data_IF_832495078251
#
_entry.id   IF_832495078251
#
_cell.length_a   1.000
_cell.length_b   1.000
_cell.length_c   1.000
_cell.angle_alpha   90.00
_cell.angle_beta   90.00
_cell.angle_gamma   90.00
#
_symmetry.space_group_name_H-M   'P 1'
#
loop_
_entity.id
_entity.type
_entity.pdbx_description
1 polymer ?
#
# COMPACT_ATOMS: atom_id res chain seq x y z
N UNK A 1 -13.60 10.01 22.16
CA UNK A 1 -12.55 10.20 22.33
C UNK A 1 -11.68 11.03 21.47
N UNK A 2 -11.99 12.14 21.04
CA UNK A 2 -10.81 12.69 20.04
C UNK A 2 -9.58 12.77 21.08
N UNK A 3 -8.62 11.91 20.77
CA UNK A 3 -7.13 12.21 21.59
C UNK A 3 -6.08 12.38 19.95
N UNK A 4 -5.67 13.72 19.71
CA UNK A 4 -4.77 14.14 19.05
C UNK A 4 -4.18 15.28 20.08
N UNK A 5 -3.44 14.46 20.98
CA UNK A 5 -2.03 15.97 20.48
C UNK A 5 -0.63 15.19 20.50
N UNK A 6 -0.25 14.62 19.61
CA UNK A 6 1.70 14.97 19.64
C UNK A 6 2.26 15.84 20.02
N UNK A 7 2.62 15.63 21.45
CA UNK A 7 3.86 17.33 21.59
C UNK A 7 5.14 16.59 21.92
N UNK A 8 6.19 16.76 20.33
CA UNK A 8 7.39 17.06 20.51
C UNK A 8 8.20 17.95 21.09
N UNK A 9 9.06 17.94 22.15
CA UNK A 9 9.72 18.48 23.43
C UNK A 9 11.01 18.98 22.45
N UNK A 10 11.13 20.85 21.71
CA UNK A 10 12.45 20.96 21.59
C UNK A 10 13.41 21.46 22.68
N UNK A 11 14.47 20.67 21.72
CA UNK A 11 15.73 20.41 22.75
C UNK A 11 17.14 21.29 22.17
N UNK A 12 17.55 21.78 22.78
CA UNK A 12 19.10 22.32 22.60
C UNK A 12 19.49 23.25 21.27
N UNK A 13 19.99 24.59 21.65
CA UNK A 13 20.32 26.06 21.03
C UNK A 13 22.52 25.99 21.44
N UNK A 14 23.13 25.34 20.76
CA UNK A 14 24.50 26.24 20.68
C UNK A 14 24.58 26.32 19.26
N UNK A 15 25.44 27.51 19.00
CA UNK A 15 26.30 28.56 19.68
C UNK A 15 27.04 29.52 18.48
N UNK A 16 25.74 30.82 18.53
CA UNK A 16 26.81 32.09 17.32
C UNK A 16 26.35 33.25 17.80
N UNK A 17 27.59 34.57 18.48
CA UNK A 17 27.63 35.17 18.87
C UNK A 17 26.92 36.50 18.35
N UNK A 18 26.23 36.93 19.06
CA UNK A 18 26.95 39.29 19.09
C UNK A 18 25.76 39.63 19.82
N UNK A 19 26.53 40.58 19.99
CA UNK A 19 26.79 41.59 21.85
C UNK A 19 25.48 42.54 21.22
N UNK A 20 24.77 42.77 22.65
CA UNK A 20 24.86 44.13 23.05
C UNK A 20 24.01 44.92 23.78
N UNK A 21 23.68 45.61 24.68
CA UNK A 21 22.46 46.32 25.68
C UNK A 21 21.48 45.77 26.08
N UNK A 22 21.29 45.59 27.73
CA UNK A 22 20.64 46.26 28.59
C UNK A 22 19.27 47.19 28.31
N UNK A 23 17.88 46.96 29.06
CA UNK A 23 17.26 47.23 29.74
C UNK A 23 16.09 47.08 30.39
N UNK A 24 15.94 47.65 31.56
CA UNK A 24 15.02 46.70 32.56
C UNK A 24 13.70 47.20 32.76
N UNK A 25 12.84 47.07 32.66
CA UNK A 25 11.25 47.38 32.96
C UNK A 25 10.34 46.07 33.53
N UNK A 26 10.32 45.54 34.51
CA UNK A 26 9.07 46.52 35.51
C UNK A 26 7.85 45.71 34.80
N UNK A 27 7.26 44.85 36.15
CA UNK A 27 6.43 43.95 35.96
C UNK A 27 4.79 44.58 36.11
N UNK A 28 3.45 43.80 35.23
CA UNK A 28 2.49 44.19 35.53
C UNK A 28 1.85 43.02 36.13
N UNK A 29 1.16 42.61 36.67
CA UNK A 29 0.27 41.37 36.66
C UNK A 29 -1.17 41.84 36.70
N UNK A 30 -1.92 41.17 36.13
CA UNK A 30 -3.52 41.22 35.43
C UNK A 30 -3.84 39.96 35.39
N UNK A 31 -5.35 39.54 35.93
CA UNK A 31 -6.29 38.77 36.73
C UNK A 31 -6.51 37.87 36.31
N UNK A 32 -6.71 36.29 36.61
CA UNK A 32 -7.49 35.55 35.66
C UNK A 32 -9.04 35.37 35.82
N UNK A 33 -10.09 35.75 34.90
CA UNK A 33 -11.14 35.64 34.84
C UNK A 33 -11.67 34.17 34.06
N UNK A 34 -12.55 33.56 35.06
CA UNK A 34 -12.46 32.53 34.94
C UNK A 34 -14.10 31.83 34.50
N UNK A 35 -14.23 31.66 32.88
CA UNK A 35 -15.30 31.76 32.11
C UNK A 35 -15.68 30.29 31.97
N UNK A 36 -16.78 30.19 32.33
CA UNK A 36 -17.29 27.80 32.34
C UNK A 36 -17.86 28.57 30.88
N UNK A 37 -17.00 27.06 30.23
CA UNK A 37 -18.50 27.20 28.84
C UNK A 37 -19.37 26.77 29.02
N UNK A 38 -20.38 26.81 28.05
CA UNK A 38 -21.86 26.26 28.18
C UNK A 38 -21.36 25.11 27.40
N UNK A 39 -22.51 23.89 27.94
CA UNK A 39 -22.52 23.00 27.15
C UNK A 39 -23.20 22.83 26.17
N UNK A 40 -22.32 22.90 25.03
CA UNK A 40 -23.08 23.10 23.25
C UNK A 40 -23.05 21.31 23.31
N UNK A 41 -24.36 20.71 22.64
CA UNK A 41 -24.79 19.34 22.69
C UNK A 41 -23.70 18.70 21.91
N UNK A 42 -23.72 17.51 22.42
CA UNK A 42 -23.34 16.48 21.94
C UNK A 42 -24.24 15.64 21.02
N UNK A 43 -24.12 16.13 19.82
CA UNK A 43 -24.81 15.22 18.29
C UNK A 43 -24.13 13.75 18.19
N UNK A 44 -25.22 12.73 18.94
CA UNK A 44 -24.49 11.16 18.39
C UNK A 44 -23.73 11.12 17.12
N UNK A 45 -22.87 11.17 17.06
CA UNK A 45 -22.30 10.90 15.66
C UNK A 45 -22.51 9.14 15.58
N UNK A 46 -23.44 8.78 15.09
CA UNK A 46 -23.83 7.44 14.72
C UNK A 46 -22.47 6.81 14.28
N UNK A 47 -21.72 6.88 15.09
CA UNK A 47 -20.19 6.09 14.54
C UNK A 47 -20.59 4.80 14.09
N UNK A 48 -21.19 4.05 12.41
CA UNK A 48 -21.20 3.48 11.35
C UNK A 48 -20.12 3.45 11.43
N UNK A 49 -19.07 2.99 12.00
CA UNK A 49 -17.77 1.97 11.21
C UNK A 49 -18.03 1.91 9.98
N UNK A 50 -16.85 2.58 9.19
CA UNK A 50 -17.20 2.35 7.77
C UNK A 50 -17.34 0.73 7.46
N UNK A 51 -18.84 0.49 6.76
CA UNK A 51 -19.21 -0.48 6.66
C UNK A 51 -18.43 -0.69 5.42
N UNK A 52 -17.65 -1.61 4.88
CA UNK A 52 -16.62 -2.43 4.21
C UNK A 52 -17.63 -1.77 2.55
N UNK A 53 -16.88 -0.34 2.41
CA UNK A 53 -17.50 -0.03 1.28
C UNK A 53 -16.75 -0.56 0.31
N UNK A 54 -17.21 -1.12 -0.50
CA UNK A 54 -17.11 -1.93 -1.90
C UNK A 54 -16.39 -0.85 -2.72
N UNK A 55 -15.13 0.01 -2.66
CA UNK A 55 -14.71 0.68 -3.33
C UNK A 55 -13.56 -0.08 -3.91
N UNK A 56 -14.02 -0.56 -4.99
CA UNK A 56 -13.10 -1.28 -6.43
C UNK A 56 -12.06 -0.71 -6.47
N UNK A 57 -11.00 -1.25 -6.60
CA UNK A 57 -9.47 -1.18 -7.20
C UNK A 57 -9.30 -0.48 -8.34
N UNK A 58 -8.56 0.40 -9.11
CA UNK A 58 -8.33 0.31 -10.03
C UNK A 58 -6.60 0.78 -10.37
N UNK A 59 -6.41 -0.44 -10.31
CA UNK A 59 -4.64 -0.46 -10.22
C UNK A 59 -4.06 0.01 -11.75
N UNK A 60 -2.70 0.05 -11.46
CA UNK A 60 -2.17 0.76 -12.56
C UNK A 60 -0.25 -0.33 -13.01
N UNK A 61 -0.42 -0.40 -13.96
CA UNK A 61 1.03 -1.13 -14.43
C UNK A 61 2.18 0.22 -15.61
N UNK A 62 2.89 1.20 -15.04
CA UNK A 62 3.11 1.95 -15.94
C UNK A 62 4.68 1.90 -16.07
N UNK A 63 5.33 1.37 -15.52
CA UNK A 63 7.21 1.16 -15.55
C UNK A 63 7.29 0.07 -14.45
N UNK A 64 8.45 -0.13 -14.88
CA UNK A 64 9.23 -0.99 -13.37
C UNK A 64 9.20 -0.01 -11.76
N UNK A 65 9.42 1.16 -11.48
CA UNK A 65 9.13 1.88 -10.97
C UNK A 65 8.03 2.89 -10.59
N UNK A 66 6.71 2.46 -11.23
CA UNK A 66 5.25 2.78 -11.33
C UNK A 66 4.73 1.64 -11.69
N UNK A 67 4.38 0.70 -10.62
CA UNK A 67 3.20 -0.48 -10.76
C UNK A 67 2.70 -0.79 -9.23
N UNK A 68 1.63 -2.00 -9.51
CA UNK A 68 1.05 -2.09 -8.56
C UNK A 68 1.01 -4.03 -8.56
N UNK A 69 1.03 -4.61 -7.44
CA UNK A 69 0.42 -6.14 -7.29
C UNK A 69 -0.19 -6.16 -6.42
N UNK A 70 -1.07 -7.32 -6.46
CA UNK A 70 -2.39 -7.63 -5.11
C UNK A 70 -1.47 -8.94 -4.43
N UNK A 71 -1.79 -8.39 -2.90
CA UNK A 71 -0.53 -9.21 -1.87
C UNK A 71 -1.62 -9.93 -0.89
N UNK A 72 -1.55 -10.40 0.17
CA UNK A 72 -2.30 -11.12 0.93
C UNK A 72 -2.82 -9.93 1.87
N UNK A 73 -3.75 -9.85 2.10
CA UNK A 73 -4.55 -8.49 3.33
C UNK A 73 -3.57 -8.66 4.93
N UNK A 74 -3.04 -9.27 5.18
CA UNK A 74 -1.82 -9.29 6.25
C UNK A 74 -1.00 -9.99 5.97
N UNK A 75 -0.22 -8.99 6.72
CA UNK A 75 1.76 -10.09 6.73
C UNK A 75 1.58 -11.67 7.34
N UNK A 76 2.14 -12.68 6.75
CA UNK A 76 2.23 -13.66 6.89
C UNK A 76 1.00 -14.85 6.64
N UNK A 77 -0.15 -14.32 5.90
CA UNK A 77 -0.97 -14.56 5.67
C UNK A 77 -0.92 -15.61 4.26
N UNK A 78 -0.99 -16.74 4.10
CA UNK A 78 -0.75 -17.89 3.12
C UNK A 78 -1.74 -16.69 1.70
N UNK A 79 -0.46 -16.93 0.58
CA UNK A 79 -0.88 -16.08 -0.74
C UNK A 79 -2.12 -17.34 -1.50
N UNK A 80 -2.33 -18.59 -1.05
CA UNK A 80 -3.37 -18.97 -2.03
C UNK A 80 -4.46 -18.82 -1.00
N UNK A 81 -4.25 -19.20 0.20
CA UNK A 81 -5.35 -19.30 1.24
C UNK A 81 -6.29 -17.58 1.47
N UNK A 82 -5.80 -16.60 0.42
CA UNK A 82 -6.06 -15.30 0.50
C UNK A 82 -6.88 -14.73 -1.08
N UNK A 83 -6.41 -16.10 -2.28
CA UNK A 83 -6.42 -15.46 -3.47
C UNK A 83 -8.29 -14.16 -3.68
N UNK A 84 -9.21 -15.27 -2.93
CA UNK A 84 -10.46 -14.06 -2.85
C UNK A 84 -10.77 -12.93 -2.57
N UNK A 85 -9.53 -12.57 -1.47
CA UNK A 85 -9.74 -11.42 -0.56
C UNK A 85 -8.19 -10.30 -0.82
N UNK A 86 -7.83 -10.82 -1.39
CA UNK A 86 -6.35 -9.90 -1.84
C UNK A 86 -6.57 -8.10 -2.19
N UNK A 87 -4.96 -7.37 -1.82
CA UNK A 87 -5.50 -6.22 -1.70
C UNK A 87 -4.00 -5.77 -2.62
N UNK A 88 -4.66 -4.72 -3.73
CA UNK A 88 -3.64 -3.92 -4.15
C UNK A 88 -2.20 -3.37 -3.10
N UNK A 89 -1.15 -3.24 -3.18
CA UNK A 89 -0.04 -2.81 -3.13
C UNK A 89 0.37 -2.39 -4.19
N UNK A 90 1.01 -1.09 -4.14
CA UNK A 90 2.02 -0.39 -5.40
C UNK A 90 2.98 0.64 -4.58
N UNK A 91 4.22 0.84 -5.30
CA UNK A 91 5.60 1.60 -5.19
C UNK A 91 4.81 3.02 -4.98
N UNK A 92 4.04 3.39 -5.48
CA UNK A 92 3.21 4.53 -4.63
C UNK A 92 1.46 4.58 -4.50
N UNK A 93 1.33 4.83 -3.76
CA UNK A 93 -0.42 5.14 -2.95
C UNK A 93 -1.15 5.59 -4.11
N UNK A 94 -0.63 6.84 -5.25
CA UNK A 94 -1.57 7.65 -6.09
C UNK A 94 -1.65 6.34 -8.10
N UNK A 95 -1.56 5.13 -7.45
CA UNK A 95 -1.49 4.10 -8.57
C UNK A 95 -2.87 2.91 -8.02
N UNK A 96 -3.30 3.66 -7.37
CA UNK A 96 -4.79 2.24 -6.57
C UNK A 96 -5.02 2.11 -5.47
N UNK A 97 -3.83 2.01 -4.91
CA UNK A 97 -3.49 0.54 -3.45
C UNK A 97 -2.78 1.20 -3.03
N UNK A 98 -2.32 0.59 -1.74
CA UNK A 98 -1.55 0.72 -0.43
C UNK A 98 0.19 0.73 -1.39
N UNK A 99 0.86 1.11 -0.21
CA UNK A 99 2.76 1.23 -0.57
C UNK A 99 3.32 0.31 -0.09
N UNK A 100 3.72 -0.73 -1.41
CA UNK A 100 4.28 -1.80 -0.65
C UNK A 100 5.28 -1.51 0.93
N UNK A 101 5.67 -2.56 1.33
CA UNK A 101 6.80 -2.55 2.34
C UNK A 101 7.91 -2.19 1.94
N UNK A 102 8.84 -1.34 2.65
CA UNK A 102 10.05 -1.09 2.54
C UNK A 102 11.15 -2.23 1.74
N UNK A 103 11.72 -2.75 0.92
CA UNK A 103 12.32 -3.58 0.32
C UNK A 103 11.66 -4.87 0.33
N UNK A 104 10.18 -4.78 0.01
CA UNK A 104 9.79 -5.61 -1.04
C UNK A 104 9.63 -6.31 -2.24
N UNK A 105 9.75 -5.07 -2.75
CA UNK A 105 10.36 -5.18 -4.56
C UNK A 105 11.84 -5.38 -4.43
N UNK A 106 12.34 -6.19 -5.00
CA UNK A 106 14.15 -6.42 -4.83
C UNK A 106 14.51 -5.81 -6.47
N UNK A 107 13.31 -6.93 -7.59
CA UNK A 107 13.53 -6.14 -8.83
C UNK A 107 12.00 -6.40 -9.46
N UNK A 108 12.13 -5.54 -10.34
CA UNK A 108 11.25 -5.26 -11.07
C UNK A 108 11.49 -4.98 -12.55
N UNK A 109 10.76 -5.56 -14.16
CA UNK A 109 11.24 -5.69 -15.16
C UNK A 109 9.65 -5.15 -15.79
N UNK A 110 9.74 -3.80 -16.58
CA UNK A 110 8.81 -3.85 -17.23
C UNK A 110 8.36 -4.02 -18.69
N UNK A 111 7.13 -4.32 -19.08
CA UNK A 111 6.71 -4.97 -20.44
C UNK A 111 5.48 -4.20 -20.56
N UNK A 112 5.61 -3.65 -21.82
CA UNK A 112 4.13 -2.97 -22.38
C UNK A 112 4.10 -3.24 -24.15
N UNK A 113 3.07 -3.86 -24.27
CA UNK A 113 2.78 -4.72 -25.51
C UNK A 113 1.29 -4.32 -26.25
N UNK A 114 1.11 -4.25 -27.46
CA UNK A 114 -0.56 -4.02 -27.65
C UNK A 114 -1.66 -4.60 -26.86
N UNK A 115 -1.31 -5.86 -26.21
CA UNK A 115 -2.20 -6.56 -25.97
C UNK A 115 -2.26 -6.50 -24.15
N UNK A 116 -1.20 -6.55 -23.89
CA UNK A 116 -0.91 -6.72 -22.59
C UNK A 116 -0.07 -5.74 -21.91
N UNK A 117 0.08 -5.42 -20.53
CA UNK A 117 1.07 -5.11 -19.86
C UNK A 117 1.44 -5.75 -18.68
N UNK A 118 2.98 -5.88 -18.34
CA UNK A 118 3.25 -6.63 -17.40
C UNK A 118 4.51 -6.32 -16.61
N UNK A 119 4.60 -6.54 -14.90
CA UNK A 119 5.55 -6.56 -14.52
C UNK A 119 5.84 -7.77 -13.91
N UNK A 120 7.05 -8.60 -14.07
CA UNK A 120 7.62 -9.61 -13.74
C UNK A 120 9.08 -9.21 -12.53
N UNK A 121 9.49 -9.88 -12.04
CA UNK A 121 10.94 -9.68 -11.03
C UNK A 121 10.80 -10.37 -9.75
N UNK A 122 11.22 -10.11 -8.46
CA UNK A 122 12.00 -10.93 -7.46
C UNK A 122 11.19 -10.28 -6.11
N UNK A 123 11.21 -10.76 -5.19
CA UNK A 123 10.83 -10.04 -3.82
C UNK A 123 11.67 -10.63 -2.47
N UNK A 124 11.62 -9.52 -1.54
CA UNK A 124 11.76 -10.13 -0.34
C UNK A 124 10.37 -10.57 0.87
N UNK A 125 10.36 -11.71 0.66
CA UNK A 125 9.51 -11.92 1.33
C UNK A 125 9.06 -11.47 2.66
N UNK A 126 10.31 -11.67 3.42
CA UNK A 126 10.63 -11.57 5.00
C UNK A 126 9.87 -9.72 5.17
N UNK A 127 9.91 -8.84 4.20
CA UNK A 127 9.26 -7.61 4.37
C UNK A 127 8.13 -7.67 4.61
N UNK A 128 7.39 -8.52 3.98
CA UNK A 128 5.67 -8.75 4.74
C UNK A 128 5.47 -9.80 5.49
N UNK A 129 6.89 -10.79 5.63
CA UNK A 129 6.57 -11.74 6.77
C UNK A 129 6.07 -13.15 6.06
N UNK A 130 6.15 -13.22 4.51
CA UNK A 130 5.28 -14.74 4.38
C UNK A 130 6.51 -15.59 4.02
N UNK A 131 5.96 -16.97 4.20
CA UNK A 131 6.32 -18.13 5.03
C UNK A 131 6.93 -18.69 3.35
N UNK A 132 8.47 -18.95 3.94
CA UNK A 132 9.55 -19.54 2.99
C UNK A 132 9.12 -21.02 1.95
N UNK A 133 8.11 -21.14 2.69
CA UNK A 133 7.30 -22.53 2.09
C UNK A 133 6.03 -22.51 1.71
N UNK A 134 5.75 -21.11 1.43
CA UNK A 134 4.13 -21.06 1.14
C UNK A 134 4.78 -20.71 -1.00
N UNK A 135 4.10 -21.90 -1.21
CA UNK A 135 4.32 -22.37 -3.13
C UNK A 135 3.60 -20.98 -3.73
N UNK A 136 2.66 -20.26 -2.63
CA UNK A 136 2.08 -18.80 -3.53
C UNK A 136 0.70 -19.22 -4.04
N UNK A 137 -0.34 -18.21 -4.60
CA UNK A 137 -0.80 -18.28 -5.24
C UNK A 137 -1.28 -17.48 -6.09
N UNK A 138 -2.76 -16.94 -7.13
CA UNK A 138 -2.80 -16.73 -7.99
C UNK A 138 -4.19 -15.78 -7.68
N UNK A 139 -3.86 -14.16 -7.97
CA UNK A 139 -4.60 -13.13 -7.43
C UNK A 139 -5.60 -12.69 -8.81
N UNK A 140 -6.65 -12.93 -9.46
CA UNK A 140 -6.97 -12.43 -10.65
C UNK A 140 -8.74 -11.58 -10.17
N UNK A 141 -8.88 -11.81 -12.12
CA UNK A 141 -10.49 -11.15 -11.73
C UNK A 141 -11.75 -12.04 -11.86
N UNK A 142 -11.26 -13.21 -11.67
CA UNK A 142 -12.16 -14.23 -11.10
C UNK A 142 -12.45 -14.17 -9.62
N UNK A 143 -11.88 -14.21 -8.90
CA UNK A 143 -11.58 -14.39 -7.22
C UNK A 143 -11.78 -13.15 -6.98
N UNK A 144 -11.45 -11.60 -7.13
CA UNK A 144 -11.20 -10.27 -6.79
C UNK A 144 -12.58 -9.56 -7.84
N UNK A 145 -13.53 -9.00 -6.90
CA UNK A 145 -14.67 -8.04 -7.59
C UNK A 145 -14.23 -6.56 -7.63
N UNK A 146 -15.41 -5.98 -8.60
CA UNK A 146 -14.81 -4.69 -9.08
C UNK A 146 -13.62 -4.04 -9.39
N UNK A 147 -12.70 -4.41 -9.76
CA UNK A 147 -11.15 -4.60 -10.23
C UNK A 147 -10.90 -4.20 -11.51
N UNK A 148 -10.17 -3.60 -11.67
CA UNK A 148 -9.68 -3.19 -13.28
C UNK A 148 -8.17 -3.00 -13.04
N UNK A 149 -7.55 -3.42 -13.96
CA UNK A 149 -5.86 -3.33 -13.96
C UNK A 149 -5.53 -2.51 -15.43
N UNK A 150 -5.19 -1.22 -15.54
CA UNK A 150 -4.99 -0.82 -16.30
C UNK A 150 -6.16 0.14 -17.34
N UNK A 151 -7.34 -0.31 -16.47
CA UNK A 151 -8.74 -0.09 -17.03
C UNK A 151 -9.11 -1.50 -17.88
N UNK A 152 -8.20 -2.09 -17.71
CA UNK A 152 -8.39 -3.34 -18.25
C UNK A 152 -10.01 -4.26 -17.20
N UNK A 153 -10.14 -5.08 -17.77
CA UNK A 153 -10.76 -6.40 -16.46
C UNK A 153 -10.31 -7.74 -16.29
N UNK A 154 -9.08 -7.95 -17.03
CA UNK A 154 -8.45 -9.18 -17.03
C UNK A 154 -7.34 -8.95 -16.47
N UNK A 155 -6.81 -9.53 -15.27
CA UNK A 155 -5.55 -9.20 -14.60
C UNK A 155 -5.17 -11.11 -14.33
N UNK A 156 -4.05 -11.37 -14.75
CA UNK A 156 -2.91 -12.61 -13.80
C UNK A 156 -2.10 -12.00 -12.64
N UNK A 157 -1.96 -12.46 -11.20
CA UNK A 157 -0.82 -11.69 -10.33
C UNK A 157 -0.84 -13.25 -9.76
N UNK A 158 0.72 -13.72 -9.11
CA UNK A 158 0.93 -14.59 -8.72
C UNK A 158 2.05 -13.22 -7.69
N UNK A 159 2.04 -14.15 -6.59
CA UNK A 159 3.48 -14.05 -5.13
C UNK A 159 3.90 -15.58 -5.12
N UNK A 160 4.87 -15.86 -5.50
CA UNK A 160 5.74 -17.33 -4.93
C UNK A 160 6.41 -17.17 -3.55
N UNK A 161 6.29 -16.89 -2.44
CA UNK A 161 6.94 -16.88 -1.35
C UNK A 161 8.24 -17.78 -1.63
N UNK A 162 7.96 -19.04 -2.00
CA UNK A 162 9.27 -20.17 -1.83
C UNK A 162 10.30 -19.94 -2.77
N UNK A 163 9.78 -19.00 -3.92
CA UNK A 163 10.78 -18.57 -5.26
C UNK A 163 11.15 -17.26 -4.91
N UNK A 164 10.48 -16.71 -4.35
CA UNK A 164 10.88 -15.29 -3.77
C UNK A 164 10.23 -14.25 -5.46
N UNK A 165 9.85 -14.75 -6.13
CA UNK A 165 9.57 -14.15 -7.16
C UNK A 165 7.70 -13.71 -7.53
N UNK A 166 7.51 -13.12 -8.00
CA UNK A 166 6.16 -12.02 -8.28
C UNK A 166 5.90 -11.94 -9.69
N UNK A 167 4.88 -12.06 -10.79
CA UNK A 167 4.35 -11.40 -11.55
C UNK A 167 3.05 -11.10 -11.43
N UNK A 168 2.97 -10.00 -12.70
CA UNK A 168 1.31 -9.72 -12.81
C UNK A 168 0.87 -8.91 -14.05
N UNK A 169 0.24 -9.19 -14.76
CA UNK A 169 -0.34 -8.66 -15.87
C UNK A 169 -1.65 -8.35 -16.38
N UNK A 170 -1.44 -6.99 -16.47
CA UNK A 170 -3.21 -6.94 -17.35
C UNK A 170 -3.38 -7.18 -18.61
N UNK A 171 -4.68 -7.00 -18.92
CA UNK A 171 -4.63 -7.81 -20.28
C UNK A 171 -5.84 -7.81 -20.45
N UNK A 172 -6.01 -7.00 -22.32
CA UNK A 172 -7.23 -6.24 -23.16
C UNK A 172 -8.25 -7.47 -22.79
N UNK A 173 -7.65 -8.70 -23.44
CA UNK A 173 -8.34 -10.18 -23.56
C UNK A 173 -8.27 -10.90 -22.43
N UNK A 174 -8.95 -12.12 -22.04
CA UNK A 174 -8.87 -13.10 -21.50
C UNK A 174 -7.66 -13.96 -21.56
N UNK A 175 -7.39 -14.09 -23.29
CA UNK A 175 -6.54 -15.41 -23.73
C UNK A 175 -5.05 -14.65 -23.53
N UNK A 176 -5.23 -13.52 -22.75
CA UNK A 176 -3.42 -12.92 -22.58
C UNK A 176 -2.73 -13.22 -21.26
N UNK A 177 -4.21 -14.01 -20.51
CA UNK A 177 -4.05 -13.94 -18.66
C UNK A 177 -4.48 -15.16 -18.72
N UNK A 178 -3.54 -16.19 -18.69
CA UNK A 178 -3.76 -17.65 -18.79
C UNK A 178 -4.20 -18.16 -16.60
N UNK A 179 -5.36 -17.89 -16.76
CA UNK A 179 -5.88 -18.21 -15.16
C UNK A 179 -6.00 -20.07 -15.14
N UNK A 180 -6.18 -20.56 -14.48
CA UNK A 180 -6.78 -21.74 -13.85
C UNK A 180 -5.39 -23.01 -14.01
N UNK A 181 -4.38 -22.16 -14.40
CA UNK A 181 -2.87 -22.94 -14.00
C UNK A 181 -1.80 -22.66 -13.38
N UNK A 182 -2.27 -22.12 -12.13
CA UNK A 182 -1.11 -21.02 -11.22
C UNK A 182 -0.13 -21.97 -10.81
N UNK A 183 -0.18 -23.27 -10.52
CA UNK A 183 0.76 -24.11 -9.87
C UNK A 183 1.75 -24.41 -10.89
N UNK A 184 1.92 -23.76 -12.20
CA UNK A 184 3.11 -24.11 -12.71
C UNK A 184 4.34 -22.58 -12.54
N UNK A 185 3.69 -21.83 -11.91
CA UNK A 185 3.99 -20.70 -11.26
C UNK A 185 4.87 -19.30 -12.23
N UNK A 186 4.84 -18.50 -11.83
CA UNK A 186 5.30 -17.13 -12.32
C UNK A 186 5.80 -17.08 -14.08
N UNK A 187 6.93 -17.87 -14.09
CA UNK A 187 7.93 -17.69 -15.17
C UNK A 187 6.93 -18.29 -16.53
N UNK A 188 6.02 -19.13 -15.96
CA UNK A 188 5.65 -20.32 -17.25
C UNK A 188 3.95 -19.23 -17.56
N UNK A 189 3.38 -18.73 -16.64
CA UNK A 189 2.42 -18.25 -16.66
C UNK A 189 2.43 -16.26 -17.01
N UNK A 190 3.12 -15.58 -16.76
CA UNK A 190 3.97 -14.52 -17.00
C UNK A 190 5.23 -14.29 -17.65
N UNK A 191 5.35 -15.14 -18.90
CA UNK A 191 7.10 -15.03 -18.83
C UNK A 191 7.92 -14.00 -19.09
N UNK A 192 8.63 -13.75 -18.63
CA UNK A 192 9.49 -12.38 -18.54
C UNK A 192 10.86 -12.53 -17.88
N UNK A 193 11.38 -11.08 -17.22
CA UNK A 193 12.80 -11.23 -16.82
C UNK A 193 12.32 -11.42 -14.97
N UNK A 194 13.39 -12.09 -14.47
CA UNK A 194 13.14 -12.22 -13.09
C UNK A 194 14.66 -12.73 -12.16
N UNK A 195 15.61 -11.59 -13.25
CA UNK A 195 17.16 -11.54 -12.67
C UNK A 195 16.83 -10.43 -11.68
#
# INVERSE_FOLDING_TARGET
>A
MCLQNQKLPNSIIDNMKFTLLITTALALFATASTAMPTHQNCAIANSSAPSSSSSGYDIHLKSDTAFCSFMPPHPGDNVGATENNGIPFCTNATLGGQVFPQGFIKTAHFLNTTDYAQVTGTIDRAAYQLDPNDGGGQYDNMDIKNVTCNGYKFFVNLIEPDANVFCIRCCENQSDCNLGISTYGCERIVPGDYS
#
